data_IF_254405238034
#
_entry.id   IF_254405238034
#
_cell.length_a   1.000
_cell.length_b   1.000
_cell.length_c   1.000
_cell.angle_alpha   90.00
_cell.angle_beta   90.00
_cell.angle_gamma   90.00
#
_symmetry.space_group_name_H-M   'P 1'
#
loop_
_entity.id
_entity.type
_entity.pdbx_description
1 polymer ?
#
# COMPACT_ATOMS: atom_id res chain seq x y z
N UNK A 1 -2.88 -21.28 -5.34
CA UNK A 1 -3.55 -19.66 -4.33
C UNK A 1 -1.79 -19.37 -3.15
N UNK A 2 -1.77 -20.32 -2.79
CA UNK A 2 -0.90 -20.17 -1.58
C UNK A 2 0.98 -20.42 -2.42
N UNK A 3 1.40 -20.88 -3.23
CA UNK A 3 2.32 -20.38 -3.83
C UNK A 3 2.75 -19.27 -4.73
N UNK A 4 1.48 -18.39 -5.22
CA UNK A 4 1.42 -16.94 -5.86
C UNK A 4 1.91 -15.92 -4.72
N UNK A 5 0.81 -16.24 -3.26
CA UNK A 5 1.41 -15.54 -2.03
C UNK A 5 2.67 -15.37 -1.68
N UNK A 6 3.16 -16.37 -1.59
CA UNK A 6 4.43 -16.95 -1.02
C UNK A 6 5.71 -15.93 -2.19
N UNK A 7 5.63 -16.35 -3.35
CA UNK A 7 6.33 -15.85 -4.36
C UNK A 7 6.37 -14.17 -4.74
N UNK A 8 5.09 -13.70 -4.41
CA UNK A 8 4.99 -12.02 -4.10
C UNK A 8 5.57 -11.82 -2.74
N UNK A 9 5.22 -12.57 -2.01
CA UNK A 9 6.10 -12.24 -0.44
C UNK A 9 8.00 -12.20 -0.61
N UNK A 10 8.30 -13.11 -1.18
CA UNK A 10 9.62 -12.84 -2.04
C UNK A 10 9.65 -12.06 -2.71
N UNK A 11 9.46 -11.76 -3.95
CA UNK A 11 9.12 -10.68 -4.70
C UNK A 11 9.02 -9.44 -3.88
N UNK A 12 8.59 -8.90 -2.78
CA UNK A 12 8.39 -7.97 -2.38
C UNK A 12 9.66 -7.55 -1.39
N UNK A 13 9.85 -8.65 -0.65
CA UNK A 13 11.31 -8.59 0.36
C UNK A 13 12.55 -7.68 -0.49
N UNK A 14 12.51 -9.22 -1.34
CA UNK A 14 13.71 -8.65 -2.43
C UNK A 14 13.94 -7.27 -2.86
N UNK A 15 13.06 -6.66 -3.26
CA UNK A 15 12.80 -5.40 -3.52
C UNK A 15 13.03 -4.16 -2.68
N UNK A 16 12.56 -4.90 -1.52
CA UNK A 16 13.05 -3.56 -0.19
C UNK A 16 14.70 -3.84 0.19
N UNK A 17 15.03 -4.68 0.21
CA UNK A 17 16.47 -5.46 0.73
C UNK A 17 17.44 -4.70 -0.98
N UNK A 18 17.22 -4.40 -1.82
CA UNK A 18 18.18 -3.75 -2.84
C UNK A 18 17.81 -2.23 -3.00
N UNK A 19 16.57 -1.86 -2.23
CA UNK A 19 16.62 -0.05 -1.97
C UNK A 19 17.22 0.30 -0.62
N UNK A 20 17.51 -0.18 -0.41
CA UNK A 20 18.27 -0.24 0.95
C UNK A 20 19.96 -0.48 1.34
N UNK A 21 20.61 -0.63 0.13
CA UNK A 21 21.96 -1.15 -0.36
C UNK A 21 22.65 0.49 -1.44
N UNK A 22 21.73 1.77 -1.07
CA UNK A 22 22.28 2.87 -1.40
C UNK A 22 23.04 3.21 -0.29
N UNK A 23 24.70 3.64 -0.61
CA UNK A 23 25.71 3.63 0.08
C UNK A 23 26.01 4.72 1.57
N UNK A 24 24.66 5.81 2.00
CA UNK A 24 24.41 6.52 2.69
C UNK A 24 23.10 5.99 2.97
N UNK A 25 23.50 5.09 4.23
CA UNK A 25 22.72 5.28 5.61
C UNK A 25 22.97 3.82 6.32
N UNK A 26 23.42 4.01 7.68
CA UNK A 26 24.22 2.76 8.34
C UNK A 26 22.92 2.28 8.49
N UNK A 27 23.68 0.75 9.00
CA UNK A 27 23.10 -0.58 9.16
C UNK A 27 21.87 -0.75 9.92
N UNK A 28 20.84 -0.37 9.07
CA UNK A 28 18.99 -0.28 9.57
C UNK A 28 18.64 -1.38 10.24
N UNK A 29 18.68 -1.67 11.36
CA UNK A 29 17.98 -2.84 12.23
C UNK A 29 16.80 -4.10 11.53
N UNK A 30 15.64 -3.02 10.74
CA UNK A 30 14.92 -3.42 9.91
C UNK A 30 15.12 -4.05 8.75
N UNK A 31 15.98 -4.40 8.16
CA UNK A 31 16.61 -4.69 6.76
C UNK A 31 17.41 -6.51 7.12
N UNK A 32 18.34 -6.41 8.53
CA UNK A 32 18.46 -7.44 9.04
C UNK A 32 17.38 -8.35 9.61
N UNK A 33 16.51 -7.67 10.41
CA UNK A 33 15.05 -8.31 10.69
C UNK A 33 14.39 -9.24 9.44
N UNK A 34 14.23 -8.28 8.20
CA UNK A 34 13.42 -8.58 7.26
C UNK A 34 14.46 -10.38 6.21
N UNK A 35 15.77 -9.93 6.52
CA UNK A 35 16.68 -11.07 6.06
C UNK A 35 16.35 -12.43 6.76
N UNK A 36 16.18 -12.48 7.76
CA UNK A 36 16.10 -12.87 8.65
C UNK A 36 14.65 -13.86 8.58
N UNK A 37 13.85 -13.56 8.32
CA UNK A 37 12.77 -13.84 7.54
C UNK A 37 12.25 -14.15 6.29
N UNK A 38 13.64 -13.90 6.02
CA UNK A 38 13.07 -14.20 4.31
C UNK A 38 14.04 -16.28 4.62
N UNK A 39 15.22 -16.10 5.24
CA UNK A 39 15.44 -16.91 5.41
C UNK A 39 15.31 -18.71 6.24
N UNK A 40 14.46 -17.94 7.19
CA UNK A 40 13.16 -18.69 7.75
C UNK A 40 11.97 -19.12 6.89
N UNK A 41 11.63 -18.50 5.66
CA UNK A 41 10.38 -18.76 5.32
C UNK A 41 10.91 -19.68 4.30
N UNK A 42 12.47 -19.66 3.59
CA UNK A 42 13.06 -20.42 2.10
C UNK A 42 13.53 -21.37 2.97
N UNK A 43 13.29 -21.77 4.10
CA UNK A 43 14.05 -23.02 5.03
C UNK A 43 13.07 -23.74 5.21
N UNK A 44 12.01 -22.77 6.10
CA UNK A 44 10.64 -23.64 6.34
C UNK A 44 9.78 -24.32 4.89
N UNK A 45 9.74 -23.66 4.02
CA UNK A 45 9.56 -24.26 2.40
C UNK A 45 10.55 -25.50 2.04
N UNK A 46 11.95 -25.36 2.46
CA UNK A 46 12.91 -26.53 1.86
C UNK A 46 12.41 -27.73 3.02
N UNK A 47 12.09 -27.58 4.00
CA UNK A 47 11.40 -28.61 5.27
C UNK A 47 10.07 -28.87 4.82
N UNK A 48 8.93 -28.51 3.95
CA UNK A 48 7.80 -28.76 3.71
C UNK A 48 6.76 -28.75 4.42
N UNK A 49 7.19 -27.49 5.45
CA UNK A 49 6.18 -26.84 6.73
C UNK A 49 5.16 -26.04 6.19
N UNK A 50 4.39 -26.09 5.53
CA UNK A 50 3.57 -25.41 4.71
C UNK A 50 2.43 -24.20 5.84
N UNK A 51 2.20 -25.18 6.64
CA UNK A 51 1.57 -24.92 8.00
C UNK A 51 2.66 -23.12 8.17
N UNK A 52 3.10 -23.22 8.70
CA UNK A 52 4.62 -22.57 9.12
C UNK A 52 4.59 -21.25 8.47
N UNK A 53 5.31 -21.75 7.11
CA UNK A 53 5.10 -20.54 5.98
C UNK A 53 4.04 -19.48 5.95
N UNK A 54 2.89 -20.37 6.27
CA UNK A 54 1.29 -19.94 5.97
C UNK A 54 0.83 -19.01 6.88
N UNK A 55 1.35 -19.35 8.08
CA UNK A 55 1.25 -18.45 9.56
C UNK A 55 2.25 -17.18 9.50
N UNK A 56 3.73 -16.71 8.94
CA UNK A 56 4.28 -16.18 8.71
C UNK A 56 4.21 -15.24 7.81
N UNK A 57 3.37 -15.60 6.53
CA UNK A 57 2.93 -14.70 5.40
C UNK A 57 1.59 -14.15 5.89
N UNK A 58 0.76 -15.05 6.09
CA UNK A 58 -0.35 -14.16 6.66
C UNK A 58 -0.10 -13.04 7.96
N UNK A 59 0.97 -13.17 8.94
CA UNK A 59 1.16 -12.12 9.87
C UNK A 59 1.93 -11.07 9.23
N UNK A 60 2.49 -10.94 8.57
CA UNK A 60 3.04 -9.77 6.98
C UNK A 60 2.52 -8.93 6.37
N UNK A 61 0.92 -9.79 5.81
CA UNK A 61 0.40 -9.48 4.94
C UNK A 61 -0.84 -8.22 5.54
N UNK A 62 -1.47 -8.99 6.94
CA UNK A 62 -2.45 -8.44 7.21
C UNK A 62 -2.34 -7.21 8.64
N UNK A 63 -0.95 -7.20 8.81
CA UNK A 63 -0.42 -5.89 10.04
C UNK A 63 -0.71 -4.50 9.79
N UNK A 64 -1.03 -4.50 7.95
CA UNK A 64 -1.39 -2.90 7.82
C UNK A 64 -2.87 -2.58 7.74
N UNK A 65 -3.43 -1.48 8.64
CA UNK A 65 -4.77 -1.66 8.38
C UNK A 65 -5.38 -1.11 7.53
N UNK A 66 -6.35 -1.05 6.46
CA UNK A 66 -6.58 -0.50 5.07
C UNK A 66 -6.70 1.10 5.46
N UNK A 67 -7.30 1.46 6.55
CA UNK A 67 -6.88 2.88 6.94
C UNK A 67 -5.24 4.03 6.78
N UNK A 68 -4.50 2.93 7.10
CA UNK A 68 -2.85 3.30 7.12
C UNK A 68 -2.95 3.80 5.33
N UNK A 69 -3.52 2.59 4.62
CA UNK A 69 -2.85 3.02 3.06
C UNK A 69 -3.96 4.32 2.65
N UNK A 70 -5.48 4.40 2.92
CA UNK A 70 -5.81 5.14 2.64
C UNK A 70 -5.24 6.73 3.09
N UNK A 71 -5.08 6.51 4.32
CA UNK A 71 -4.59 7.44 4.63
C UNK A 71 -3.19 8.35 3.70
N UNK A 72 -2.63 7.22 3.45
CA UNK A 72 -1.21 8.02 2.50
C UNK A 72 -1.53 9.01 1.39
N UNK A 73 -2.47 7.61 0.80
CA UNK A 73 -3.25 8.13 -0.95
C UNK A 73 -4.15 9.72 -0.74
N UNK A 74 -4.46 9.94 0.33
CA UNK A 74 -4.78 11.56 0.63
C UNK A 74 -3.88 12.61 0.87
N UNK A 75 -2.79 11.93 1.98
CA UNK A 75 -1.85 12.98 2.17
C UNK A 75 -1.04 13.00 0.61
N UNK A 76 -0.68 11.90 -0.52
CA UNK A 76 -0.38 12.27 -1.29
C UNK A 76 -1.09 13.34 -2.81
N UNK A 77 -2.12 12.91 -2.42
CA UNK A 77 -3.48 13.55 -3.10
C UNK A 77 -2.99 15.02 -2.80
N UNK A 78 -3.41 15.13 -1.43
CA UNK A 78 -2.94 16.66 -0.83
C UNK A 78 -1.76 17.82 -1.41
N UNK A 79 -0.87 16.84 -1.38
CA UNK A 79 0.59 17.52 -1.85
C UNK A 79 0.62 17.87 -3.38
N UNK A 80 0.34 16.75 -3.83
CA UNK A 80 -0.10 17.13 -5.64
C UNK A 80 -0.68 18.02 -5.79
N UNK A 81 -2.29 18.37 -5.05
CA UNK A 81 -2.86 19.58 -5.03
C UNK A 81 -2.40 20.71 -4.73
N UNK A 82 -1.45 20.78 -3.69
CA UNK A 82 -0.91 22.13 -2.78
C UNK A 82 0.24 22.55 -3.84
N UNK A 83 1.06 21.63 -4.55
CA UNK A 83 2.03 21.91 -5.33
C UNK A 83 1.71 22.52 -6.59
N UNK A 84 -0.01 21.96 -6.97
CA UNK A 84 -0.33 22.65 -8.28
C UNK A 84 -0.68 24.16 -7.93
N UNK A 85 -1.36 24.85 -7.00
CA UNK A 85 -1.99 25.87 -6.78
C UNK A 85 -0.68 26.65 -6.63
N UNK A 86 0.85 26.53 -5.54
CA UNK A 86 1.33 27.22 -5.46
C UNK A 86 1.90 27.66 -7.17
N UNK A 87 2.12 26.73 -7.78
CA UNK A 87 2.24 27.05 -9.12
C UNK A 87 1.72 27.90 -10.01
N UNK A 88 0.18 28.15 -9.78
CA UNK A 88 -0.22 28.63 -10.85
C UNK A 88 -0.41 30.32 -9.97
N UNK A 89 -0.37 30.33 -8.71
CA UNK A 89 -0.05 31.30 -8.07
C UNK A 89 1.04 32.36 -8.26
N UNK A 90 2.29 31.84 -8.14
CA UNK A 90 3.44 32.39 -8.06
C UNK A 90 3.90 32.68 -10.13
N UNK A 91 2.86 32.35 -11.32
CA UNK A 91 3.15 32.27 -12.65
C UNK A 91 2.11 33.86 -12.91
N UNK A 92 1.67 34.76 -11.65
CA UNK A 92 1.83 36.18 -12.43
C UNK A 92 3.09 37.02 -12.76
N UNK A 93 3.33 37.76 -13.70
CA UNK A 93 4.56 38.44 -14.23
C UNK A 93 5.93 38.99 -13.90
N UNK A 94 5.40 38.79 -12.52
CA UNK A 94 6.37 40.00 -11.23
C UNK A 94 7.33 39.42 -10.32
N UNK A 95 7.91 38.21 -10.60
CA UNK A 95 8.60 37.98 -9.69
C UNK A 95 9.72 37.09 -10.39
N UNK A 96 10.64 37.11 -10.33
CA UNK A 96 12.09 35.79 -10.86
C UNK A 96 11.82 34.87 -10.45
N UNK A 97 11.32 33.94 -11.31
CA UNK A 97 11.56 32.39 -10.89
C UNK A 97 12.13 32.09 -9.78
N UNK A 98 11.50 31.91 -8.15
CA UNK A 98 11.62 31.56 -7.02
C UNK A 98 12.34 29.92 -7.13
N UNK A 99 13.57 30.11 -6.50
CA UNK A 99 13.81 28.56 -6.38
C UNK A 99 13.27 27.81 -5.95
N UNK A 100 12.23 27.87 -4.98
CA UNK A 100 11.08 27.26 -4.27
C UNK A 100 10.49 26.89 -5.15
N UNK A 101 10.02 27.26 -6.19
CA UNK A 101 8.85 26.97 -7.23
C UNK A 101 9.19 25.81 -8.25
N UNK A 102 11.00 25.95 -8.75
CA UNK A 102 11.49 24.94 -9.02
C UNK A 102 11.78 23.85 -8.51
N UNK A 103 12.28 23.86 -7.45
CA UNK A 103 12.79 22.83 -6.23
C UNK A 103 11.16 21.67 -5.98
N UNK A 104 10.47 22.73 -6.03
CA UNK A 104 8.72 22.03 -5.44
C UNK A 104 8.05 21.36 -7.17
N UNK A 105 8.05 21.70 -8.31
CA UNK A 105 8.27 20.92 -9.37
C UNK A 105 8.92 19.63 -9.40
N UNK A 106 10.31 19.71 -9.28
CA UNK A 106 10.98 18.44 -9.34
C UNK A 106 10.36 17.59 -8.19
N UNK A 107 10.45 17.58 -7.01
CA UNK A 107 9.66 16.26 -6.06
C UNK A 107 8.59 16.15 -6.46
N UNK A 108 7.54 17.15 -7.42
CA UNK A 108 6.63 16.57 -7.94
C UNK A 108 6.40 15.48 -9.04
N UNK A 109 7.40 16.04 -10.03
CA UNK A 109 7.53 14.84 -10.87
C UNK A 109 8.44 13.48 -10.27
N UNK A 110 9.22 13.60 -9.55
CA UNK A 110 9.16 12.39 -8.64
C UNK A 110 8.55 11.76 -8.01
N UNK A 111 7.22 12.54 -7.48
CA UNK A 111 6.58 11.97 -6.63
C UNK A 111 5.67 11.20 -7.94
N UNK A 112 5.22 11.61 -8.58
CA UNK A 112 4.47 11.09 -10.14
C UNK A 112 5.14 10.06 -10.57
N UNK A 113 6.32 9.62 -10.97
CA UNK A 113 7.84 8.98 -11.42
C UNK A 113 7.51 7.48 -10.55
N UNK A 114 7.55 7.97 -9.32
CA UNK A 114 7.68 6.63 -8.16
C UNK A 114 6.33 6.16 -7.90
N UNK A 115 5.51 6.85 -8.01
CA UNK A 115 3.71 6.44 -8.26
C UNK A 115 3.81 5.34 -9.69
N UNK A 116 4.27 5.55 -10.56
CA UNK A 116 3.90 5.07 -11.93
C UNK A 116 4.91 3.92 -12.00
N UNK A 117 5.81 3.65 -10.93
CA UNK A 117 6.82 2.53 -10.79
C UNK A 117 5.95 2.14 -9.57
N UNK A 118 5.07 2.36 -8.68
CA UNK A 118 4.24 1.40 -7.99
C UNK A 118 5.37 1.74 -6.31
N UNK A 119 6.05 2.45 -6.13
CA UNK A 119 7.62 2.47 -5.18
C UNK A 119 6.48 3.40 -3.98
N UNK A 120 5.55 2.96 -3.42
CA UNK A 120 4.30 3.83 -2.23
C UNK A 120 5.46 4.39 -1.28
N UNK A 121 6.06 3.42 -0.73
CA UNK A 121 7.23 3.29 0.64
C UNK A 121 7.99 4.68 0.52
N UNK A 122 9.05 4.88 -0.87
CA UNK A 122 9.18 6.20 -1.27
C UNK A 122 8.68 7.35 -1.48
N UNK A 123 7.69 7.37 -1.96
CA UNK A 123 6.40 8.38 -2.07
C UNK A 123 6.27 8.94 -1.01
N UNK A 124 5.63 7.54 0.16
CA UNK A 124 5.60 8.39 1.44
C UNK A 124 6.75 8.99 2.20
N UNK A 125 7.99 8.79 2.14
CA UNK A 125 8.93 9.19 2.59
C UNK A 125 9.15 10.99 2.60
N UNK A 126 9.23 11.07 0.81
CA UNK A 126 9.03 12.08 0.71
C UNK A 126 8.05 13.15 1.13
N UNK A 127 6.89 12.70 0.97
CA UNK A 127 5.42 13.13 1.01
C UNK A 127 5.60 13.42 2.80
N UNK A 128 5.93 12.57 3.80
CA UNK A 128 6.25 12.76 5.66
C UNK A 128 7.33 14.03 5.49
N UNK A 129 8.18 14.49 4.73
CA UNK A 129 9.29 15.41 4.90
C UNK A 129 8.42 16.71 4.66
N UNK A 130 7.29 16.64 3.36
CA UNK A 130 6.92 17.79 3.17
C UNK A 130 5.22 18.18 3.52
N UNK A 131 4.66 17.33 4.43
CA UNK A 131 3.04 17.20 4.84
C UNK A 131 3.34 17.49 6.28
N UNK A 132 3.46 18.09 7.01
CA UNK A 132 3.67 18.30 8.67
C UNK A 132 2.28 17.73 9.24
N UNK A 133 1.28 17.46 8.17
CA UNK A 133 -0.10 17.08 8.92
C UNK A 133 -0.12 15.91 10.42
N UNK A 134 -0.64 15.79 11.14
CA UNK A 134 -0.25 14.89 12.38
C UNK A 134 -0.97 13.45 11.49
N UNK A 135 -0.45 12.09 12.02
CA UNK A 135 -0.91 11.07 11.58
C UNK A 135 -2.27 10.80 12.01
N UNK A 136 -2.95 10.20 11.75
CA UNK A 136 -4.72 10.01 12.16
C UNK A 136 -4.41 8.97 13.23
N UNK A 137 -4.94 8.94 14.33
CA UNK A 137 -5.01 8.00 15.18
C UNK A 137 -4.87 6.66 14.84
N UNK A 138 -5.18 5.50 15.82
CA UNK A 138 -4.78 4.19 15.54
C UNK A 138 -6.56 4.14 14.96
N UNK A 139 -7.82 4.90 16.02
CA UNK A 139 -9.14 4.72 16.22
C UNK A 139 -9.40 5.33 14.73
N UNK A 140 -8.95 6.81 14.63
CA UNK A 140 -9.39 7.40 12.85
C UNK A 140 -9.01 6.27 12.03
N UNK A 141 -7.86 5.87 12.29
CA UNK A 141 -7.66 5.08 10.92
C UNK A 141 -8.80 3.34 10.97
N UNK A 142 -8.76 2.46 11.92
CA UNK A 142 -10.23 1.56 12.00
C UNK A 142 -11.06 2.04 11.37
N UNK A 143 -11.46 3.30 12.13
CA UNK A 143 -13.47 3.70 11.83
C UNK A 143 -13.18 3.71 9.91
N UNK A 144 -12.28 4.45 9.13
CA UNK A 144 -11.66 4.47 8.19
C UNK A 144 -11.80 3.49 7.33
N UNK A 145 -11.22 2.53 7.73
CA UNK A 145 -10.81 1.28 7.19
C UNK A 145 -12.23 0.27 7.36
N UNK A 146 -12.84 0.16 8.51
CA UNK A 146 -14.06 -0.75 9.15
C UNK A 146 -15.41 0.03 7.56
N UNK A 147 -15.17 1.28 7.66
CA UNK A 147 -16.20 2.38 6.63
C UNK A 147 -15.73 1.69 4.80
N UNK A 148 -14.62 1.89 4.44
CA UNK A 148 -14.06 1.38 3.55
C UNK A 148 -14.67 -0.03 3.05
N UNK A 149 -14.20 -1.04 4.38
CA UNK A 149 -14.46 -2.44 4.09
C UNK A 149 -16.48 -2.52 3.61
N UNK A 150 -17.18 -1.65 4.79
CA UNK A 150 -18.51 -2.14 4.66
C UNK A 150 -18.87 -1.68 3.22
N UNK A 151 -18.44 -0.61 2.37
CA UNK A 151 -19.04 0.17 1.37
C UNK A 151 -18.23 -0.88 -0.06
N UNK A 152 -17.09 -1.41 0.55
CA UNK A 152 -17.25 -3.08 -0.45
C UNK A 152 -18.02 -4.18 -0.20
N UNK A 153 -18.64 -4.18 1.16
CA UNK A 153 -19.69 -5.25 1.27
C UNK A 153 -20.64 -5.26 0.35
N UNK A 154 -21.25 -3.49 0.62
CA UNK A 154 -22.85 -3.13 -0.10
C UNK A 154 -22.81 -2.84 -1.22
N UNK A 155 -21.54 -2.73 -2.04
CA UNK A 155 -21.74 -2.15 -3.62
C UNK A 155 -20.81 -2.86 -4.12
N UNK A 156 -19.86 -3.96 -4.37
CA UNK A 156 -19.69 -4.79 -5.03
C UNK A 156 -20.17 -6.05 -5.21
N UNK A 157 -20.60 -6.05 -6.24
CA UNK A 157 -21.47 -7.01 -6.99
C UNK A 157 -20.88 -7.45 -8.06
N UNK A 158 -21.05 -8.95 -8.52
CA UNK A 158 -20.65 -9.62 -9.80
C UNK A 158 -21.32 -9.64 -10.14
N UNK A 159 -21.50 -10.26 -11.70
CA UNK A 159 -21.77 -10.86 -12.50
C UNK A 159 -21.89 -12.42 -13.31
N UNK A 160 -22.07 -13.44 -13.29
CA UNK A 160 -21.61 -14.70 -13.65
C UNK A 160 -21.41 -14.18 -15.05
N UNK A 161 -20.65 -15.23 -15.70
CA UNK A 161 -20.13 -15.02 -17.25
C UNK A 161 -21.22 -14.91 -18.18
N UNK A 162 -21.68 -14.36 -19.33
CA UNK A 162 -22.90 -14.34 -19.97
C UNK A 162 -23.30 -15.40 -20.98
N UNK A 163 -22.21 -16.63 -20.92
CA UNK A 163 -22.21 -17.60 -22.14
C UNK A 163 -23.96 -18.30 -21.49
N UNK A 164 -24.95 -18.04 -20.08
CA UNK A 164 -25.95 -18.45 -20.10
C UNK A 164 -26.81 -17.99 -21.11
N UNK A 165 -27.40 -18.15 -22.28
CA UNK A 165 -28.59 -17.46 -22.76
C UNK A 165 -29.47 -18.27 -22.21
N UNK A 166 -30.07 -17.97 -21.05
CA UNK A 166 -31.55 -18.00 -20.32
C UNK A 166 -32.11 -16.59 -19.81
N UNK A 167 -33.48 -16.71 -20.50
CA UNK A 167 -34.34 -16.00 -20.45
C UNK A 167 -34.69 -16.01 -19.27
N UNK A 168 -33.57 -15.62 -18.33
CA UNK A 168 -34.11 -15.40 -16.53
C UNK A 168 -33.20 -14.00 -16.30
N UNK A 169 -33.82 -13.68 -14.95
CA UNK A 169 -33.56 -12.06 -14.46
C UNK A 169 -32.23 -12.05 -14.18
N UNK A 170 -31.30 -11.00 -14.38
CA UNK A 170 -29.63 -11.36 -14.03
C UNK A 170 -29.47 -11.52 -12.61
N UNK A 171 -28.54 -12.85 -12.60
CA UNK A 171 -28.03 -13.02 -10.89
C UNK A 171 -26.91 -12.37 -11.20
N UNK A 172 -27.53 -11.70 -10.14
CA UNK A 172 -26.26 -10.17 -9.62
C UNK A 172 -26.30 -10.62 -8.00
N UNK A 173 -24.88 -11.25 -7.71
CA UNK A 173 -24.43 -11.83 -6.12
C UNK A 173 -23.58 -10.71 -5.95
N UNK A 174 -23.10 -10.68 -4.65
CA UNK A 174 -22.64 -10.07 -3.70
C UNK A 174 -21.13 -10.51 -4.07
N UNK A 175 -19.95 -9.44 -4.14
CA UNK A 175 -18.50 -9.63 -4.50
C UNK A 175 -18.14 -10.76 -3.13
N UNK A 176 -18.75 -10.04 -1.93
CA UNK A 176 -17.42 -10.38 -0.68
C UNK A 176 -19.04 -10.71 0.43
N UNK A 177 -18.38 -11.89 0.94
CA UNK A 177 -19.41 -11.65 2.26
C UNK A 177 -18.75 -11.93 3.64
N UNK A 178 -19.27 -11.22 4.50
CA UNK A 178 -18.59 -11.33 5.58
C UNK A 178 -19.13 -12.39 6.37
N UNK A 179 -17.67 -13.32 6.98
CA UNK A 179 -18.44 -14.48 7.68
C UNK A 179 -17.24 -14.51 8.93
N UNK A 180 -18.24 -14.50 9.95
CA UNK A 180 -17.10 -14.92 11.20
C UNK A 180 -16.95 -16.23 11.60
N UNK A 181 -15.57 -16.58 12.10
CA UNK A 181 -15.21 -17.87 12.25
C UNK A 181 -14.49 -17.47 13.49
N UNK A 182 -15.08 -18.88 14.66
CA UNK A 182 -14.61 -19.02 16.01
C UNK A 182 -13.42 -19.73 15.77
N UNK A 183 -12.19 -19.32 16.45
CA UNK A 183 -10.68 -19.98 16.33
C UNK A 183 -10.72 -20.96 17.73
N UNK A 184 -11.72 -21.77 17.79
CA UNK A 184 -11.09 -22.51 18.87
C UNK A 184 -9.48 -22.83 19.24
N UNK A 185 -8.80 -22.55 20.51
CA UNK A 185 -7.00 -22.39 20.49
C UNK A 185 -7.41 -23.65 21.11
N UNK A 186 -7.12 -24.98 20.92
CA UNK A 186 -6.82 -26.32 21.30
C UNK A 186 -4.60 -25.81 21.65
#
# INVERSE_FOLDING_TARGET
MLWVRIHRFLEKTKRKNALNNSPENGSDPVAKSQEKLRKKVTTLMKKQKVQQVRGIVKEQDDTKPWGQDAQVKVRIHRFLEKTKRKNALNNSPENGSDPVAKSQEKLRKKVTTLMKKQKVQQVRGIVKEQDDTKPWGQDAQVKVGCRLIQLLLEKAYIQPPIDQIDDGPPDIRPAFIHTLQTVETQ
#
